data_IF_487835236385
#
_entry.id   IF_487835236385
#
_cell.length_a   1.000
_cell.length_b   1.000
_cell.length_c   1.000
_cell.angle_alpha   90.00
_cell.angle_beta   90.00
_cell.angle_gamma   90.00
#
_symmetry.space_group_name_H-M   'P 1'
#
loop_
_entity.id
_entity.type
_entity.pdbx_description
1 polymer ?
#
# COMPACT_ATOMS: atom_id res chain seq x y z
N UNK A 1 24.56 4.40 -3.41
CA UNK A 1 23.82 4.69 -2.56
C UNK A 1 23.25 5.96 -3.19
N UNK A 2 22.65 6.06 -4.26
CA UNK A 2 21.84 7.24 -4.94
C UNK A 2 20.67 7.36 -4.05
N UNK A 3 20.50 9.07 -3.49
CA UNK A 3 19.52 9.47 -2.40
C UNK A 3 18.94 9.89 -3.45
N UNK A 4 17.35 9.53 -3.93
CA UNK A 4 16.37 9.74 -4.46
C UNK A 4 15.79 11.07 -3.96
N UNK A 5 15.88 11.96 -4.83
CA UNK A 5 15.81 14.04 -4.17
C UNK A 5 14.08 13.59 -3.87
N UNK A 6 13.89 14.12 -3.22
CA UNK A 6 12.71 14.68 -2.40
C UNK A 6 12.77 15.64 -3.17
N UNK A 7 11.87 16.53 -3.74
CA UNK A 7 11.29 17.68 -4.19
C UNK A 7 10.25 18.09 -3.49
N UNK A 8 10.32 19.15 -2.61
CA UNK A 8 8.93 19.65 -2.17
C UNK A 8 8.18 20.81 -3.39
N UNK A 9 7.42 20.87 -2.73
CA UNK A 9 6.37 21.30 -3.24
C UNK A 9 4.65 20.70 -3.53
N UNK A 10 3.61 21.55 -2.59
CA UNK A 10 2.56 20.89 -2.38
C UNK A 10 2.31 19.59 -1.99
N UNK A 11 1.72 19.60 -0.80
CA UNK A 11 1.46 17.90 0.52
C UNK A 11 0.18 17.32 -0.60
N UNK A 12 0.26 17.50 -2.24
CA UNK A 12 -0.53 16.70 -2.86
C UNK A 12 -0.62 15.26 -2.85
N UNK A 13 -1.27 14.75 -2.11
CA UNK A 13 -1.59 13.21 -2.23
C UNK A 13 -1.64 12.83 -3.79
N UNK A 14 -0.95 11.69 -4.16
CA UNK A 14 -1.05 11.02 -5.21
C UNK A 14 -1.02 10.16 -5.36
N UNK A 15 -2.87 9.43 -5.84
CA UNK A 15 -3.33 8.42 -5.72
C UNK A 15 -2.25 7.01 -6.04
N UNK A 16 -1.11 7.52 -7.27
CA UNK A 16 -0.14 6.36 -7.85
C UNK A 16 0.24 5.79 -6.80
N UNK A 17 1.04 6.90 -6.00
CA UNK A 17 1.94 6.95 -4.91
C UNK A 17 1.72 6.39 -3.84
N UNK A 18 0.55 6.81 -3.33
CA UNK A 18 -0.61 5.99 -2.21
C UNK A 18 -0.18 4.62 -2.73
N UNK A 19 -1.20 4.17 -3.50
CA UNK A 19 -1.21 2.89 -4.35
C UNK A 19 -0.18 1.72 -4.20
N UNK A 20 1.08 2.17 -4.77
CA UNK A 20 1.90 1.56 -5.18
C UNK A 20 2.64 1.44 -3.67
N UNK A 21 2.76 2.26 -2.71
CA UNK A 21 3.21 2.08 -1.09
C UNK A 21 2.02 0.95 -0.29
N UNK A 22 0.96 1.21 -0.51
CA UNK A 22 0.00 0.31 0.17
C UNK A 22 0.38 -0.76 -0.59
N UNK A 23 0.73 -1.43 -1.65
CA UNK A 23 0.66 -2.33 -2.65
C UNK A 23 1.65 -3.43 -1.60
N UNK A 24 3.38 -2.28 -1.64
CA UNK A 24 4.38 -2.74 -0.76
C UNK A 24 4.57 -3.41 0.00
N UNK A 25 3.54 -2.38 0.91
CA UNK A 25 3.26 -2.61 2.46
C UNK A 25 2.73 -4.07 2.85
N UNK A 26 1.63 -4.62 1.83
CA UNK A 26 0.95 -5.44 1.60
C UNK A 26 1.70 -7.03 1.58
N UNK A 27 2.48 -6.71 0.55
CA UNK A 27 3.60 -7.93 0.58
C UNK A 27 4.67 -7.91 1.46
N UNK A 28 4.30 -7.57 2.41
CA UNK A 28 5.39 -7.11 3.42
C UNK A 28 4.93 -8.02 4.41
N UNK A 29 3.74 -7.26 4.80
CA UNK A 29 2.81 -8.05 6.03
C UNK A 29 2.54 -10.02 5.48
N UNK A 30 2.09 -9.60 4.47
CA UNK A 30 2.35 -11.06 3.72
C UNK A 30 3.57 -11.92 3.99
N UNK A 31 4.40 -11.31 3.81
CA UNK A 31 5.66 -12.50 3.99
C UNK A 31 5.97 -12.53 5.58
N UNK A 32 5.97 -11.67 6.33
CA UNK A 32 5.94 -11.76 8.06
C UNK A 32 4.42 -12.53 8.56
N UNK A 33 3.55 -12.83 7.87
CA UNK A 33 2.34 -13.67 7.91
C UNK A 33 2.83 -15.21 7.82
N UNK A 34 3.88 -15.24 6.39
CA UNK A 34 3.70 -16.44 6.26
C UNK A 34 5.23 -17.09 7.13
N UNK A 35 6.14 -16.25 7.36
CA UNK A 35 7.41 -16.16 8.48
C UNK A 35 6.69 -16.75 9.66
N UNK A 36 5.39 -16.29 10.56
CA UNK A 36 4.97 -16.04 11.56
C UNK A 36 4.29 -17.92 11.56
N UNK A 37 3.48 -18.09 10.13
CA UNK A 37 2.71 -19.19 10.26
C UNK A 37 4.31 -20.34 10.27
N UNK A 38 4.83 -20.43 9.90
CA UNK A 38 6.14 -21.40 9.66
C UNK A 38 6.41 -21.18 11.40
N UNK A 39 6.78 -20.27 11.93
CA UNK A 39 7.17 -20.82 13.30
C UNK A 39 5.51 -20.98 14.53
N UNK A 40 4.56 -20.87 13.97
CA UNK A 40 3.29 -21.57 15.00
C UNK A 40 3.07 -20.35 15.58
N UNK A 41 3.70 -18.94 15.30
CA UNK A 41 3.22 -17.80 16.28
C UNK A 41 2.08 -17.33 15.57
N UNK A 42 0.95 -17.53 16.41
CA UNK A 42 -0.58 -17.44 15.86
C UNK A 42 -0.59 -15.85 16.36
N UNK A 43 -0.23 -15.32 17.76
CA UNK A 43 -0.54 -14.00 17.74
C UNK A 43 -0.20 -13.16 16.53
N UNK A 44 1.36 -13.09 16.40
CA UNK A 44 2.09 -12.50 15.36
C UNK A 44 1.77 -12.40 13.77
N UNK A 45 0.78 -13.57 13.60
CA UNK A 45 0.27 -14.65 12.25
C UNK A 45 -1.12 -13.79 12.31
N UNK A 46 -1.75 -13.34 13.17
CA UNK A 46 -2.89 -12.69 13.44
C UNK A 46 -2.31 -10.91 12.67
N UNK A 47 -1.48 -10.44 13.62
CA UNK A 47 -1.43 -9.50 13.61
C UNK A 47 -0.87 -8.85 12.24
N UNK A 48 -0.16 -9.93 11.80
CA UNK A 48 0.12 -9.71 10.11
C UNK A 48 -0.77 -9.43 9.08
N UNK A 49 -1.55 -10.72 9.39
CA UNK A 49 -2.58 -10.54 8.91
C UNK A 49 -3.57 -9.63 8.71
N UNK A 50 -3.95 -8.51 9.55
CA UNK A 50 -4.74 -7.57 10.25
C UNK A 50 -4.00 -6.46 9.32
N UNK A 51 -2.96 -6.10 9.41
CA UNK A 51 -2.08 -5.40 8.86
C UNK A 51 -2.18 -5.30 7.18
N UNK A 52 -1.86 -6.59 6.96
CA UNK A 52 -1.99 -6.91 4.84
C UNK A 52 -3.47 -6.67 5.01
N UNK A 53 -4.67 -7.01 5.63
CA UNK A 53 -6.02 -6.38 5.18
C UNK A 53 -6.59 -5.08 5.14
N UNK A 54 -5.59 -4.22 6.27
CA UNK A 54 -5.30 -2.91 6.51
C UNK A 54 -5.10 -2.16 4.87
N UNK A 55 -3.66 -2.41 4.45
CA UNK A 55 -3.15 -2.44 3.19
C UNK A 55 -3.74 -2.69 1.87
N UNK A 56 -4.23 -3.62 2.09
CA UNK A 56 -5.46 -4.26 1.03
C UNK A 56 -6.76 -3.32 0.60
N UNK A 57 -7.38 -3.10 1.78
CA UNK A 57 -8.93 -2.40 2.04
C UNK A 57 -8.46 -0.76 1.63
N UNK A 58 -6.82 -0.27 1.78
CA UNK A 58 -6.47 1.10 1.62
C UNK A 58 -6.38 0.94 -0.03
N UNK A 59 -5.58 0.27 -0.71
CA UNK A 59 -5.54 -0.10 -2.00
C UNK A 59 -6.99 -0.04 -3.19
N UNK A 60 -7.88 -0.75 -2.32
CA UNK A 60 -8.85 -1.17 -2.82
C UNK A 60 -10.09 0.55 -2.94
N UNK A 61 -9.54 1.24 -1.81
CA UNK A 61 -10.40 2.38 -1.57
C UNK A 61 -9.63 3.50 -2.31
N UNK A 62 -8.44 3.51 -3.22
CA UNK A 62 -7.58 4.50 -3.75
C UNK A 62 -7.45 4.32 -5.45
N UNK A 63 -7.64 3.04 -5.78
CA UNK A 63 -8.16 2.24 -7.10
C UNK A 63 -8.67 3.63 -8.20
N UNK A 64 -10.23 3.71 -7.44
CA UNK A 64 -10.62 4.76 -8.52
C UNK A 64 -10.09 6.08 -8.46
N UNK A 65 -9.66 6.82 -7.49
CA UNK A 65 -8.73 7.96 -7.34
C UNK A 65 -7.86 7.51 -8.78
N UNK A 66 -7.17 6.49 -8.92
CA UNK A 66 -5.87 6.62 -9.70
C UNK A 66 -6.39 6.53 -11.49
N UNK A 67 -7.73 6.42 -11.79
CA UNK A 67 -8.49 6.13 -12.51
C UNK A 67 -9.07 7.26 -13.08
N UNK A 68 -9.89 7.94 -12.05
CA UNK A 68 -10.45 9.54 -12.21
C UNK A 68 -9.78 10.32 -13.10
N UNK A 69 -8.03 10.33 -12.97
CA UNK A 69 -7.67 11.14 -13.85
C UNK A 69 -7.22 11.02 -15.10
N UNK A 70 -8.14 10.32 -15.70
CA UNK A 70 -7.98 9.93 -17.32
C UNK A 70 -9.06 9.84 -17.92
N UNK A 71 -10.25 10.17 -17.48
CA UNK A 71 -11.85 11.10 -17.98
C UNK A 71 -12.05 12.26 -17.82
N UNK A 72 -11.28 12.92 -17.55
CA UNK A 72 -11.40 14.76 -16.92
C UNK A 72 -11.18 15.36 -18.20
N UNK A 73 -11.22 14.71 -19.87
CA UNK A 73 -11.73 15.27 -21.00
C UNK A 73 -13.07 15.68 -21.04
N UNK A 74 -13.35 17.14 -20.75
CA UNK A 74 -14.78 17.15 -21.15
C UNK A 74 -15.70 17.14 -22.47
N UNK A 75 -17.01 16.93 -22.52
CA UNK A 75 -17.63 17.48 -23.33
C UNK A 75 -17.94 18.76 -23.29
#
# INVERSE_FOLDING_TARGET
MSAIPFINRDGAYQPRAFLMTTMSMASLHLDHATDHLATNDDIALQRSLEKFGACVKAMLDTVPEVFADKNGGAP
#
